data_IF_240953794046
#
_entry.id   IF_240953794046
#
_cell.length_a   1.000
_cell.length_b   1.000
_cell.length_c   1.000
_cell.angle_alpha   90.00
_cell.angle_beta   90.00
_cell.angle_gamma   90.00
#
_symmetry.space_group_name_H-M   'P 1'
#
loop_
_entity.id
_entity.type
_entity.pdbx_description
1 polymer ?
#
# COMPACT_ATOMS: atom_id res chain seq x y z
N UNK A 1 -13.96 -9.64 28.45
CA UNK A 1 -12.95 -8.17 28.80
C UNK A 1 -12.58 -8.32 27.18
N UNK A 2 -12.76 -7.07 26.73
CA UNK A 2 -12.27 -7.11 24.96
C UNK A 2 -10.98 -7.77 24.54
N UNK A 3 -10.99 -8.71 24.14
CA UNK A 3 -10.18 -9.43 23.49
C UNK A 3 -8.79 -8.17 23.07
N UNK A 4 -7.32 -8.34 23.78
CA UNK A 4 -6.85 -7.45 23.40
C UNK A 4 -6.51 -7.14 21.90
N UNK A 5 -7.56 -6.38 21.45
CA UNK A 5 -7.53 -5.27 19.90
C UNK A 5 -6.30 -4.93 19.40
N UNK A 6 -5.59 -4.09 20.87
CA UNK A 6 -4.74 -3.24 20.56
C UNK A 6 -3.28 -4.05 19.89
N UNK A 7 -2.98 -5.59 20.79
CA UNK A 7 -2.01 -6.53 20.30
C UNK A 7 -2.56 -6.67 18.70
N UNK A 8 -3.53 -7.05 18.11
CA UNK A 8 -3.91 -7.19 16.64
C UNK A 8 -3.56 -6.09 15.77
N UNK A 9 -3.96 -4.69 16.52
CA UNK A 9 -3.79 -3.50 15.91
C UNK A 9 -2.61 -3.00 15.87
N UNK A 10 -1.29 -3.41 16.79
CA UNK A 10 0.25 -3.18 16.74
C UNK A 10 0.74 -4.60 15.87
N UNK A 11 -0.11 -5.56 15.90
CA UNK A 11 0.85 -6.89 15.25
C UNK A 11 0.86 -6.16 13.41
N UNK A 12 -0.67 -5.84 13.50
CA UNK A 12 -1.07 -5.27 12.31
C UNK A 12 -0.51 -3.83 11.34
N UNK A 13 -0.29 -3.20 12.33
CA UNK A 13 0.82 -1.78 12.02
C UNK A 13 2.00 -2.35 11.53
N UNK A 14 2.77 -3.29 12.23
CA UNK A 14 4.23 -3.85 11.79
C UNK A 14 4.00 -4.57 10.76
N UNK A 15 3.00 -5.37 10.53
CA UNK A 15 2.62 -6.29 9.40
C UNK A 15 2.94 -5.21 7.94
N UNK A 16 1.96 -4.42 8.51
CA UNK A 16 1.68 -3.31 7.08
C UNK A 16 2.61 -2.54 6.69
N UNK A 17 3.68 -2.14 7.83
CA UNK A 17 4.77 -1.41 7.52
C UNK A 17 5.72 -2.18 6.93
N UNK A 18 5.86 -3.57 7.22
CA UNK A 18 6.96 -4.57 6.35
C UNK A 18 5.85 -4.59 5.28
N UNK A 19 5.19 -4.85 4.82
CA UNK A 19 4.17 -5.81 3.94
C UNK A 19 4.50 -4.34 2.98
N UNK A 20 4.26 -3.03 3.05
CA UNK A 20 5.09 -1.70 2.58
C UNK A 20 5.94 -1.68 1.40
N UNK A 21 7.05 -1.73 2.67
CA UNK A 21 8.60 -2.13 2.21
C UNK A 21 9.15 -3.65 1.37
N UNK A 22 8.08 -4.29 1.73
CA UNK A 22 8.85 -5.90 0.77
C UNK A 22 8.01 -5.10 -0.48
N UNK A 23 6.70 -5.08 -0.44
CA UNK A 23 6.11 -4.70 -1.96
C UNK A 23 7.09 -3.58 -2.98
N UNK A 24 7.54 -2.11 -2.10
CA UNK A 24 8.15 -1.80 -2.67
C UNK A 24 9.35 -2.21 -3.46
N UNK A 25 10.06 -3.28 -2.60
CA UNK A 25 11.11 -4.09 -3.25
C UNK A 25 10.46 -5.33 -4.21
N UNK A 26 9.79 -5.96 -3.92
CA UNK A 26 9.23 -6.37 -4.96
C UNK A 26 8.56 -5.66 -6.71
N UNK A 27 8.42 -4.21 -6.34
CA UNK A 27 7.85 -3.44 -7.27
C UNK A 27 9.19 -2.99 -8.30
N UNK A 28 10.17 -2.55 -7.16
CA UNK A 28 12.06 -2.08 -8.12
C UNK A 28 12.28 -3.30 -8.65
N UNK A 29 11.78 -4.63 -8.15
CA UNK A 29 12.63 -5.61 -8.87
C UNK A 29 11.51 -6.14 -10.11
N UNK A 30 10.62 -6.14 -10.26
CA UNK A 30 9.85 -5.95 -11.35
C UNK A 30 9.67 -5.20 -12.41
N UNK A 31 10.09 -3.65 -11.76
CA UNK A 31 10.49 -2.57 -13.00
C UNK A 31 12.13 -3.10 -13.34
N UNK A 32 12.89 -3.52 -12.35
CA UNK A 32 13.64 -3.68 -13.38
C UNK A 32 14.23 -4.52 -13.84
N UNK A 33 13.66 -5.92 -13.86
CA UNK A 33 12.86 -7.24 -14.81
C UNK A 33 12.41 -7.09 -16.14
N UNK A 34 11.47 -5.61 -16.14
CA UNK A 34 10.65 -5.07 -17.16
C UNK A 34 11.43 -4.83 -18.16
N UNK A 35 12.25 -4.00 -17.37
CA UNK A 35 13.31 -3.41 -17.77
C UNK A 35 14.75 -4.16 -19.02
N UNK A 36 15.28 -5.43 -18.95
CA UNK A 36 15.71 -6.12 -18.87
C UNK A 36 15.11 -6.77 -20.15
N UNK A 37 13.67 -7.17 -20.37
CA UNK A 37 12.74 -7.72 -21.53
C UNK A 37 12.28 -6.69 -22.97
N UNK A 38 12.53 -5.82 -22.44
CA UNK A 38 12.23 -4.62 -23.17
C UNK A 38 13.49 -3.50 -23.58
N UNK A 39 13.99 -3.38 -24.45
CA UNK A 39 15.24 -2.39 -24.79
C UNK A 39 14.08 -1.17 -25.38
N UNK A 40 14.22 -0.43 -24.46
CA UNK A 40 13.40 0.97 -24.77
C UNK A 40 11.85 0.79 -24.76
N UNK A 41 11.09 0.81 -24.12
CA UNK A 41 9.33 1.91 -23.65
C UNK A 41 8.69 1.33 -22.59
N UNK A 42 9.16 1.92 -21.17
CA UNK A 42 8.49 2.59 -20.10
C UNK A 42 8.72 3.37 -19.86
N UNK A 43 8.63 4.72 -20.36
CA UNK A 43 8.81 5.62 -20.03
C UNK A 43 7.04 6.13 -19.69
N UNK A 44 6.44 5.78 -18.00
CA UNK A 44 5.60 6.12 -17.82
C UNK A 44 5.99 7.48 -17.13
N UNK A 45 6.35 7.97 -17.62
CA UNK A 45 6.85 9.85 -17.32
C UNK A 45 5.79 10.33 -17.21
N UNK A 46 4.92 10.94 -16.51
CA UNK A 46 3.74 11.97 -17.19
C UNK A 46 2.85 12.37 -15.79
N UNK A 47 3.09 11.43 -14.96
CA UNK A 47 2.52 12.05 -13.83
C UNK A 47 2.75 11.69 -12.76
N UNK A 48 3.12 12.71 -11.57
CA UNK A 48 3.50 12.39 -10.16
C UNK A 48 2.87 11.64 -9.03
N UNK A 49 4.16 10.93 -8.43
CA UNK A 49 3.22 9.50 -7.85
C UNK A 49 1.96 9.92 -6.91
N UNK A 50 0.69 9.19 -6.68
CA UNK A 50 -0.50 9.29 -6.03
C UNK A 50 0.04 9.99 -4.58
N UNK A 51 1.31 9.31 -3.77
CA UNK A 51 1.60 9.63 -2.79
C UNK A 51 2.05 10.69 -2.46
N UNK A 52 2.70 11.33 -3.62
CA UNK A 52 3.72 12.44 -3.66
C UNK A 52 2.24 13.50 -3.90
N UNK A 53 1.11 13.53 -4.49
CA UNK A 53 0.10 14.37 -4.76
C UNK A 53 -1.17 14.32 -3.50
N UNK A 54 -1.07 13.48 -2.51
CA UNK A 54 -1.59 13.20 -1.71
C UNK A 54 -0.90 14.24 -0.53
N UNK A 55 0.18 14.16 -0.29
CA UNK A 55 1.56 14.89 0.56
C UNK A 55 0.96 16.43 0.14
N UNK A 56 1.18 16.56 -1.06
CA UNK A 56 1.12 18.06 -1.56
C UNK A 56 -0.26 18.72 -2.00
N UNK A 57 -1.34 17.73 -1.32
CA UNK A 57 -2.57 18.29 -0.81
C UNK A 57 -2.84 18.14 0.25
N UNK A 58 -1.98 17.69 1.10
CA UNK A 58 -2.08 18.06 2.50
C UNK A 58 -1.39 19.43 3.16
N UNK A 59 -0.61 19.57 2.57
CA UNK A 59 0.18 20.76 2.46
C UNK A 59 -0.60 21.72 1.84
N UNK A 60 -1.05 21.98 1.16
CA UNK A 60 -1.88 22.90 0.66
C UNK A 60 -2.98 23.11 1.41
N UNK A 61 -3.95 22.29 2.34
CA UNK A 61 -4.64 22.34 3.54
C UNK A 61 -4.08 23.26 4.77
N UNK A 62 -2.98 22.42 5.14
CA UNK A 62 -2.40 22.16 6.64
C UNK A 62 -1.60 24.03 6.77
N UNK A 63 -0.82 24.24 5.23
CA UNK A 63 0.06 25.76 5.59
C UNK A 63 -0.10 26.38 4.19
N UNK A 64 -1.19 26.09 3.14
CA UNK A 64 -1.60 26.82 2.31
C UNK A 64 -0.71 26.72 1.09
N UNK A 65 0.37 26.14 0.96
CA UNK A 65 1.16 25.92 0.01
C UNK A 65 1.79 24.43 -0.57
N UNK A 66 1.96 24.52 -1.89
CA UNK A 66 2.58 23.05 -2.00
C UNK A 66 3.69 22.71 -1.67
N UNK A 67 3.87 21.20 -1.14
CA UNK A 67 5.70 20.93 -1.18
C UNK A 67 6.52 21.60 -2.13
N UNK A 68 7.77 22.15 -1.46
CA UNK A 68 8.73 22.14 -2.25
C UNK A 68 9.13 20.72 -3.16
N UNK A 69 9.69 20.83 -3.96
CA UNK A 69 9.93 19.57 -4.45
C UNK A 69 10.78 18.72 -4.15
N UNK A 70 11.86 19.29 -3.42
CA UNK A 70 12.86 18.24 -2.45
C UNK A 70 11.93 17.38 -1.53
N UNK A 71 10.82 18.13 -0.95
CA UNK A 71 10.16 17.58 0.04
C UNK A 71 9.25 16.61 -0.32
N UNK A 72 9.07 16.64 -2.06
CA UNK A 72 8.11 16.01 -2.70
C UNK A 72 8.46 14.32 -2.35
N UNK A 73 9.55 14.37 -2.80
CA UNK A 73 9.89 12.49 -2.65
C UNK A 73 9.66 11.77 -1.04
N UNK A 74 10.00 12.53 -0.37
CA UNK A 74 9.80 11.76 1.40
C UNK A 74 8.57 12.25 1.84
N UNK A 75 7.96 12.87 1.07
CA UNK A 75 6.35 12.81 1.55
C UNK A 75 5.52 12.06 1.27
N UNK A 76 5.75 11.60 -0.33
CA UNK A 76 5.20 11.01 -0.62
C UNK A 76 5.37 9.09 0.00
N UNK A 77 6.88 8.67 0.12
CA UNK A 77 6.99 7.65 0.64
C UNK A 77 6.65 7.88 2.18
N UNK A 78 5.93 8.82 3.29
CA UNK A 78 6.01 8.73 4.41
C UNK A 78 4.10 8.87 4.11
N UNK A 79 3.59 9.17 3.45
CA UNK A 79 1.88 8.63 3.13
C UNK A 79 2.00 7.23 2.56
N UNK A 80 3.10 6.89 1.66
CA UNK A 80 2.79 5.36 1.46
C UNK A 80 3.06 4.38 2.84
N UNK A 81 3.96 4.37 3.61
CA UNK A 81 4.05 3.65 4.82
C UNK A 81 3.33 3.84 5.69
N UNK A 82 2.58 5.40 5.75
CA UNK A 82 1.37 6.13 6.62
C UNK A 82 0.42 4.98 6.29
N UNK A 83 0.17 5.04 4.91
CA UNK A 83 -1.40 4.07 4.24
C UNK A 83 -1.13 2.08 4.45
N UNK A 84 0.29 1.92 4.59
CA UNK A 84 0.64 0.48 5.00
C UNK A 84 0.09 0.52 6.11
N UNK A 85 1.04 0.93 7.04
CA UNK A 85 0.86 0.89 8.77
C UNK A 85 -0.69 0.97 8.95
N UNK A 86 -1.41 1.88 8.38
CA UNK A 86 -3.17 2.10 9.05
C UNK A 86 -3.96 1.11 8.49
N UNK A 87 -3.78 0.52 7.21
CA UNK A 87 -4.37 -0.47 6.61
C UNK A 87 -4.06 -1.98 7.23
N UNK A 88 -2.91 -2.09 7.59
CA UNK A 88 -2.35 -3.06 8.18
C UNK A 88 -3.14 -3.18 9.82
N UNK A 89 -2.90 -2.20 10.38
CA UNK A 89 -3.55 -2.46 12.22
C UNK A 89 -5.34 -2.22 11.62
N UNK A 90 -5.78 -1.80 10.42
CA UNK A 90 -7.35 -2.08 10.43
C UNK A 90 -7.17 -3.57 9.93
N UNK A 91 -6.93 -4.45 9.26
CA UNK A 91 -6.70 -5.91 9.18
C UNK A 91 -6.05 -6.48 10.55
N UNK A 92 -5.37 -6.29 11.15
CA UNK A 92 -5.09 -6.77 12.35
C UNK A 92 -5.80 -7.06 13.45
N UNK A 93 -6.82 -5.59 13.94
CA UNK A 93 -8.03 -6.05 14.72
C UNK A 93 -9.07 -6.78 13.88
N UNK A 94 -9.06 -6.63 12.79
CA UNK A 94 -10.22 -7.49 11.96
C UNK A 94 -10.04 -9.09 12.15
N UNK A 95 -8.64 -8.86 12.20
CA UNK A 95 -7.87 -11.01 12.08
C UNK A 95 -7.82 -11.46 13.52
N UNK A 96 -8.12 -10.39 14.86
CA UNK A 96 -8.31 -10.75 16.26
C UNK A 96 -9.82 -10.78 15.90
N UNK A 97 -10.56 -10.27 15.60
CA UNK A 97 -12.09 -10.54 15.69
C UNK A 97 -12.52 -11.44 15.27
N UNK A 98 -12.29 -11.58 14.05
CA UNK A 98 -13.39 -12.60 12.89
C UNK A 98 -11.69 -13.58 12.42
N UNK A 99 -11.62 -14.95 13.03
CA UNK A 99 -10.48 -15.62 12.55
C UNK A 99 -10.53 -16.23 10.53
N UNK A 100 -11.79 -15.72 10.32
CA UNK A 100 -12.08 -15.75 8.91
C UNK A 100 -11.04 -14.75 7.92
N UNK A 101 -10.91 -13.59 8.90
CA UNK A 101 -10.08 -12.65 8.58
C UNK A 101 -8.62 -12.80 7.50
N UNK A 102 -8.20 -14.06 8.40
CA UNK A 102 -6.89 -14.68 7.99
C UNK A 102 -6.38 -15.83 6.97
N UNK A 103 -7.39 -16.19 6.71
CA UNK A 103 -7.92 -17.36 5.43
C UNK A 103 -7.43 -16.68 4.16
N UNK A 104 -6.46 -17.69 3.75
CA UNK A 104 -5.90 -17.22 2.35
C UNK A 104 -4.66 -16.59 2.42
N UNK A 105 -4.04 -16.43 3.91
CA UNK A 105 -3.05 -15.53 4.36
C UNK A 105 -2.43 -14.69 4.25
N UNK A 106 -3.36 -13.54 3.68
CA UNK A 106 -3.64 -11.84 3.87
C UNK A 106 -3.70 -12.05 1.97
N UNK A 107 -3.93 -12.56 1.06
CA UNK A 107 -4.29 -12.71 -0.35
C UNK A 107 -5.45 -12.12 -0.20
N UNK A 108 -6.92 -12.46 0.53
CA UNK A 108 -8.05 -11.83 -0.10
C UNK A 108 -7.98 -9.95 0.33
N UNK A 109 -6.91 -9.47 1.96
CA UNK A 109 -7.17 -8.27 2.13
C UNK A 109 -6.15 -7.50 0.91
N UNK A 110 -4.85 -7.96 0.57
CA UNK A 110 -4.15 -7.59 -0.51
C UNK A 110 -5.22 -6.58 -1.59
N UNK A 111 -5.64 -7.77 -2.24
CA UNK A 111 -6.78 -7.69 -3.25
C UNK A 111 -7.88 -6.47 -2.90
N UNK A 112 -8.26 -6.03 -1.94
CA UNK A 112 -9.68 -5.63 -1.25
C UNK A 112 -8.48 -4.08 -1.26
N UNK A 113 -7.89 -4.15 -0.30
CA UNK A 113 -6.54 -2.77 -0.75
C UNK A 113 -6.56 -1.92 -2.20
N UNK A 114 -5.88 -3.21 -2.72
CA UNK A 114 -6.05 -2.75 -4.29
C UNK A 114 -6.80 -2.42 -4.83
N UNK A 115 -8.03 -2.93 -4.73
CA UNK A 115 -9.29 -2.11 -5.38
C UNK A 115 -9.99 -0.89 -4.80
N UNK A 116 -9.66 -1.22 -3.19
CA UNK A 116 -10.51 0.72 -2.51
C UNK A 116 -9.19 1.25 -3.18
N UNK A 117 -7.74 1.31 -3.06
CA UNK A 117 -6.72 2.42 -3.37
C UNK A 117 -6.84 2.70 -5.11
N UNK A 118 -6.09 1.55 -5.87
CA UNK A 118 -6.03 1.81 -7.33
C UNK A 118 -7.01 1.80 -8.24
N UNK A 119 -8.10 0.88 -8.09
CA UNK A 119 -9.67 0.77 -8.71
C UNK A 119 -10.22 2.06 -8.33
N UNK A 120 -10.04 2.23 -7.20
CA UNK A 120 -11.48 3.14 -6.84
C UNK A 120 -10.83 4.96 -6.34
N UNK A 121 -10.20 4.48 -5.19
CA UNK A 121 -9.56 5.74 -4.27
C UNK A 121 -8.85 6.73 -5.00
N UNK A 122 -7.87 6.61 -5.66
CA UNK A 122 -7.00 7.59 -6.21
C UNK A 122 -7.74 8.27 -7.36
N UNK A 123 -8.38 8.03 -8.42
CA UNK A 123 -9.19 8.64 -9.27
C UNK A 123 -10.49 9.26 -8.41
N UNK A 124 -11.35 8.87 -7.91
CA UNK A 124 -12.42 9.34 -6.92
C UNK A 124 -11.38 10.91 -6.58
N UNK A 125 -10.36 10.97 -5.50
CA UNK A 125 -9.64 11.62 -5.38
C UNK A 125 -9.16 12.36 -6.21
N UNK A 126 -8.83 12.36 -7.61
CA UNK A 126 -8.36 13.49 -8.30
C UNK A 126 -6.78 13.28 -8.68
N UNK A 127 -6.55 11.99 -7.93
CA UNK A 127 -5.18 12.12 -7.59
C UNK A 127 -4.22 10.72 -8.74
N UNK A 128 -5.28 9.98 -9.95
CA UNK A 128 -5.00 9.66 -10.55
C UNK A 128 -5.98 9.33 -11.92
N UNK A 129 -5.41 8.86 -12.91
CA UNK A 129 -6.53 9.00 -14.00
C UNK A 129 -7.59 8.01 -13.73
N UNK A 130 -8.33 7.76 -14.72
CA UNK A 130 -9.75 7.00 -13.95
C UNK A 130 -8.76 5.04 -14.49
N UNK A 131 -9.28 4.20 -14.33
CA UNK A 131 -8.53 3.23 -14.41
C UNK A 131 -8.92 2.63 -15.48
N UNK A 132 -9.35 2.27 -16.07
CA UNK A 132 -9.87 2.22 -18.22
C UNK A 132 -8.27 3.10 -19.08
N UNK A 133 -8.45 4.22 -18.32
CA UNK A 133 -7.20 4.52 -18.78
C UNK A 133 -5.42 3.83 -18.54
N UNK A 134 -5.43 2.56 -18.12
CA UNK A 134 -4.05 2.00 -17.80
C UNK A 134 -4.32 0.68 -18.83
N UNK A 135 -3.79 0.23 -18.88
CA UNK A 135 -3.28 -0.68 -19.31
C UNK A 135 -3.65 -2.25 -18.63
N UNK A 136 -4.20 -3.35 -18.78
CA UNK A 136 -4.39 -4.58 -18.16
C UNK A 136 -2.87 -5.32 -17.22
N UNK A 137 -1.55 -4.95 -17.92
CA UNK A 137 -0.45 -5.27 -17.44
C UNK A 137 -0.24 -4.03 -16.37
N UNK A 138 -0.84 -3.09 -16.27
CA UNK A 138 -0.39 -1.84 -14.99
C UNK A 138 -1.66 -2.49 -14.12
N UNK A 139 -3.19 -2.59 -14.14
CA UNK A 139 -3.68 -3.59 -13.27
C UNK A 139 -3.39 -4.52 -12.72
N UNK A 140 -2.61 -5.56 -13.41
CA UNK A 140 -1.70 -6.73 -13.00
C UNK A 140 -0.72 -7.34 -12.09
N UNK A 141 -0.18 -5.74 -12.15
CA UNK A 141 1.29 -5.46 -11.68
C UNK A 141 1.17 -5.09 -10.11
N UNK A 142 -0.19 -4.07 -10.68
CA UNK A 142 -0.73 -3.09 -9.25
C UNK A 142 -1.15 -4.15 -8.31
N UNK A 143 -2.16 -5.38 -8.67
CA UNK A 143 -2.82 -6.38 -7.92
C UNK A 143 -1.61 -7.26 -7.38
N UNK A 144 -1.02 -7.72 -8.20
CA UNK A 144 0.26 -8.90 -7.66
C UNK A 144 1.02 -8.36 -6.63
N UNK A 145 1.83 -6.88 -7.05
CA UNK A 145 2.12 -6.06 -5.36
C UNK A 145 1.67 -6.18 -4.30
N UNK A 146 0.06 -5.97 -4.09
CA UNK A 146 -0.88 -5.67 -3.28
C UNK A 146 -1.22 -7.18 -3.15
N UNK A 147 -0.97 -8.31 -3.65
CA UNK A 147 -1.04 -9.56 -2.91
C UNK A 147 0.65 -9.67 -2.22
N UNK A 148 1.57 -9.49 -2.46
CA UNK A 148 2.87 -9.03 -1.76
C UNK A 148 2.82 -8.47 -0.41
N UNK A 149 2.11 -7.26 -0.31
CA UNK A 149 1.43 -6.66 0.72
C UNK A 149 0.69 -7.26 1.91
N UNK A 150 -0.44 -7.90 1.26
CA UNK A 150 -1.30 -8.98 1.94
C UNK A 150 -0.57 -10.17 2.39
N UNK A 151 0.14 -10.83 1.52
CA UNK A 151 1.02 -11.82 2.10
C UNK A 151 1.82 -11.58 3.49
N UNK A 152 2.71 -10.46 2.73
CA UNK A 152 3.47 -10.05 4.08
C UNK A 152 3.03 -9.73 5.27
N UNK A 153 1.88 -9.36 5.15
CA UNK A 153 0.89 -8.45 6.10
C UNK A 153 1.00 -9.63 7.69
N UNK A 154 0.08 -10.47 6.68
CA UNK A 154 -0.39 -11.68 7.43
C UNK A 154 0.85 -12.48 8.38
N UNK A 155 1.84 -12.51 7.54
CA UNK A 155 3.16 -13.59 7.60
C UNK A 155 4.10 -12.69 9.27
N UNK A 156 3.90 -11.63 9.00
CA UNK A 156 4.64 -10.67 10.18
C UNK A 156 3.72 -10.54 11.08
N UNK A 157 2.40 -10.01 10.83
CA UNK A 157 1.45 -9.98 12.05
C UNK A 157 1.25 -11.06 12.63
N UNK A 158 0.97 -12.23 12.37
CA UNK A 158 0.72 -13.67 12.99
C UNK A 158 2.05 -13.89 13.75
N UNK A 159 3.36 -13.43 13.70
CA UNK A 159 4.29 -13.87 14.29
C UNK A 159 4.46 -12.63 15.10
N UNK A 160 4.02 -11.27 14.69
CA UNK A 160 4.33 -10.37 16.17
C UNK A 160 2.99 -10.59 17.08
N UNK A 161 1.72 -10.92 16.78
CA UNK A 161 0.53 -11.32 17.03
C UNK A 161 1.39 -12.79 18.59
N UNK A 162 1.80 -13.46 18.01
CA UNK A 162 2.34 -14.69 18.61
C UNK A 162 3.32 -13.99 19.78
N UNK A 163 4.22 -13.26 19.54
CA UNK A 163 4.96 -12.98 20.24
C UNK A 163 4.15 -11.80 21.42
N UNK A 164 2.82 -11.32 21.19
CA UNK A 164 2.29 -10.34 21.50
C UNK A 164 1.49 -11.13 23.67
N UNK A 165 1.20 -12.81 23.21
CA UNK A 165 0.25 -13.48 23.41
C UNK A 165 -0.96 -13.33 23.10
#
# INVERSE_FOLDING_TARGET
MPAHVWRGAVAGAIGGLIGAVVMERFQSFWSWAAAQLKPKRVAHAGSEPATVKTADRLSEIVLGKPLPDDAKAPAGEAVHYSMGIATGMIYGVLADRFPVTTRGIGLPFGTLVWLGVDEIGLWRLRLAKIPTSYSVSVHLYALASHLVYGATTEVVRRGVRTLLG
#
